data_IF_161376598926
#
_entry.id   IF_161376598926
#
_cell.length_a   1.000
_cell.length_b   1.000
_cell.length_c   1.000
_cell.angle_alpha   90.00
_cell.angle_beta   90.00
_cell.angle_gamma   90.00
#
_symmetry.space_group_name_H-M   'P 1'
#
loop_
_entity.id
_entity.type
_entity.pdbx_description
1 polymer ?
#
# COMPACT_ATOMS: atom_id res chain seq x y z
N UNK A 1 11.72 -10.67 11.91
CA UNK A 1 12.56 -9.60 11.18
C UNK A 1 13.70 -9.72 10.68
N UNK A 2 14.21 -9.90 12.16
CA UNK A 2 16.12 -10.48 11.62
C UNK A 2 16.35 -11.33 11.47
N UNK A 3 15.31 -12.87 10.49
CA UNK A 3 15.95 -13.40 10.17
C UNK A 3 15.75 -13.32 8.85
N UNK A 4 14.60 -12.55 8.37
CA UNK A 4 14.42 -12.09 7.35
C UNK A 4 15.33 -11.29 6.64
N UNK A 5 16.46 -9.82 7.39
CA UNK A 5 17.32 -9.39 7.44
C UNK A 5 18.41 -10.32 6.88
N UNK A 6 18.75 -11.56 7.74
CA UNK A 6 19.92 -12.45 7.46
C UNK A 6 19.44 -12.90 5.79
N UNK A 7 18.45 -13.77 5.69
CA UNK A 7 17.87 -13.80 4.21
C UNK A 7 18.34 -12.60 3.04
N UNK A 8 18.30 -11.87 3.38
CA UNK A 8 18.26 -10.41 2.34
C UNK A 8 19.90 -10.16 2.12
N UNK A 9 20.52 -10.64 3.31
CA UNK A 9 21.85 -9.76 3.31
C UNK A 9 22.57 -11.41 2.16
N UNK A 10 22.16 -12.71 2.92
CA UNK A 10 23.08 -13.65 2.43
C UNK A 10 22.47 -13.78 0.48
N UNK A 11 21.23 -13.50 0.04
CA UNK A 11 20.58 -12.91 -1.21
C UNK A 11 20.98 -11.52 -1.84
N UNK A 12 21.89 -10.64 -1.19
CA UNK A 12 22.61 -10.07 -1.89
C UNK A 12 24.07 -10.04 -1.83
N UNK A 13 24.83 -10.89 -1.30
CA UNK A 13 25.84 -11.23 -1.41
C UNK A 13 25.62 -12.37 -2.63
N UNK A 14 24.83 -13.16 -2.73
CA UNK A 14 24.91 -14.25 -3.80
C UNK A 14 24.59 -14.12 -4.81
N UNK A 15 23.61 -12.56 -5.06
CA UNK A 15 22.79 -11.82 -6.03
C UNK A 15 23.80 -11.96 -7.35
N UNK A 16 22.57 -12.09 -8.72
CA UNK A 16 23.12 -11.77 -10.00
C UNK A 16 23.94 -10.15 -10.00
N UNK A 17 23.41 -9.68 -9.91
CA UNK A 17 24.70 -8.16 -9.68
C UNK A 17 24.30 -7.74 -8.09
N UNK A 18 25.52 -7.81 -7.66
CA UNK A 18 25.87 -7.98 -6.23
C UNK A 18 26.13 -6.27 -6.07
N UNK A 19 26.61 -5.81 -6.64
CA UNK A 19 26.92 -3.95 -6.73
C UNK A 19 25.50 -3.44 -6.74
N UNK A 20 23.94 -3.95 -7.33
CA UNK A 20 23.07 -3.07 -7.44
C UNK A 20 22.46 -3.40 -5.70
N UNK A 21 22.88 -4.41 -5.21
CA UNK A 21 21.55 -4.99 -4.17
C UNK A 21 22.42 -4.41 -3.39
N UNK A 22 24.09 -4.00 -3.06
CA UNK A 22 24.56 -3.37 -1.71
C UNK A 22 24.34 -2.27 -2.25
N UNK A 23 24.27 -1.20 -3.05
CA UNK A 23 23.72 0.15 -3.38
C UNK A 23 22.20 0.27 -3.00
N UNK A 24 21.85 -0.45 -2.26
CA UNK A 24 19.94 -0.99 -2.19
C UNK A 24 19.91 -0.79 -0.89
N UNK A 25 20.94 -1.75 0.02
CA UNK A 25 21.53 -2.23 1.56
C UNK A 25 20.34 -1.59 2.11
N UNK A 26 20.65 -0.45 2.25
CA UNK A 26 19.73 0.62 3.76
C UNK A 26 18.46 0.88 3.41
N UNK A 27 17.97 -0.16 1.74
CA UNK A 27 16.78 -0.16 1.64
C UNK A 27 15.78 -0.57 2.55
N UNK A 28 16.32 -1.93 3.19
CA UNK A 28 15.96 -2.58 4.03
C UNK A 28 16.53 -2.40 5.50
N UNK A 29 17.91 -2.55 5.53
CA UNK A 29 18.30 -2.27 6.54
C UNK A 29 17.54 -1.00 7.57
N UNK A 30 17.37 -0.02 6.78
CA UNK A 30 16.54 1.47 7.47
C UNK A 30 15.11 1.11 7.86
N UNK A 31 14.45 0.24 7.25
CA UNK A 31 13.20 -0.37 7.86
C UNK A 31 13.49 -1.36 9.18
N UNK A 32 14.31 -2.05 9.23
CA UNK A 32 14.77 -2.89 10.07
C UNK A 32 15.32 -2.26 11.39
N UNK A 33 15.95 -1.58 11.45
CA UNK A 33 16.53 -0.21 12.25
C UNK A 33 15.07 0.25 13.12
N UNK A 34 14.43 0.72 11.83
CA UNK A 34 13.01 1.69 12.63
C UNK A 34 12.19 0.43 12.93
N UNK A 35 12.12 -0.75 12.32
CA UNK A 35 11.27 -1.47 13.69
C UNK A 35 12.12 -2.10 14.48
N UNK A 36 13.33 -2.19 14.84
CA UNK A 36 13.83 -2.50 16.57
C UNK A 36 13.75 -1.42 16.61
N UNK A 37 13.87 -0.37 16.69
CA UNK A 37 13.99 0.58 17.71
C UNK A 37 12.21 1.27 18.04
N UNK A 38 11.10 1.10 17.28
CA UNK A 38 9.65 0.94 17.34
C UNK A 38 9.41 -0.39 18.91
N UNK A 39 9.90 -1.72 18.41
CA UNK A 39 9.31 -2.47 19.37
C UNK A 39 10.05 -2.28 20.54
N UNK A 40 11.50 -2.04 20.98
CA UNK A 40 12.34 -1.92 21.90
C UNK A 40 11.93 -0.54 23.30
N UNK A 41 11.46 0.48 21.89
CA UNK A 41 10.74 2.13 22.93
C UNK A 41 9.23 1.89 22.83
N UNK A 42 8.67 1.78 22.04
CA UNK A 42 7.14 1.66 22.39
C UNK A 42 6.83 0.41 23.09
N UNK A 43 7.06 0.96 24.56
CA UNK A 43 6.59 -0.51 25.57
C UNK A 43 5.77 0.17 26.27
N UNK A 44 5.15 0.78 26.32
CA UNK A 44 4.02 1.24 27.01
C UNK A 44 2.89 1.67 26.53
N UNK A 45 1.49 1.96 26.93
CA UNK A 45 0.33 2.38 26.28
C UNK A 45 0.41 4.18 26.10
N UNK A 46 1.01 4.79 26.95
CA UNK A 46 1.26 6.09 26.31
C UNK A 46 2.72 6.38 25.24
N UNK A 47 3.25 5.50 25.31
CA UNK A 47 4.43 5.81 24.04
C UNK A 47 3.37 5.11 22.71
N UNK A 48 2.50 3.92 22.92
CA UNK A 48 2.28 3.76 21.55
C UNK A 48 0.92 4.83 21.15
N UNK A 49 0.48 5.41 22.24
CA UNK A 49 -0.84 6.59 21.59
C UNK A 49 0.11 7.66 20.95
N UNK A 50 1.43 8.53 21.54
CA UNK A 50 2.19 8.94 21.32
C UNK A 50 2.46 9.01 19.67
N UNK A 51 2.96 7.62 19.44
CA UNK A 51 3.44 6.97 17.95
C UNK A 51 2.19 7.04 17.07
N UNK A 52 1.00 6.41 18.03
CA UNK A 52 -0.22 6.93 16.98
C UNK A 52 -0.72 8.11 16.53
N UNK A 53 -0.53 9.14 17.17
CA UNK A 53 -0.80 10.44 17.12
C UNK A 53 0.16 11.00 16.74
N UNK A 54 1.35 10.62 16.56
CA UNK A 54 2.15 11.44 15.75
C UNK A 54 2.18 10.77 13.89
N UNK A 55 1.56 9.47 13.89
CA UNK A 55 1.04 9.19 12.07
C UNK A 55 -0.14 9.73 12.06
N UNK A 56 -1.27 9.54 13.22
CA UNK A 56 -2.19 10.28 12.14
C UNK A 56 -1.93 11.86 12.20
N UNK A 57 -1.41 12.68 12.63
CA UNK A 57 -0.91 13.92 12.46
C UNK A 57 -0.42 14.20 11.39
N UNK A 58 0.79 13.30 11.06
CA UNK A 58 1.37 13.43 9.69
C UNK A 58 0.70 12.89 8.43
N UNK A 59 -0.11 12.26 8.46
CA UNK A 59 -1.11 11.41 7.53
C UNK A 59 -2.24 12.99 7.58
N UNK A 60 -3.08 13.15 8.39
CA UNK A 60 -4.28 14.38 8.12
C UNK A 60 -3.45 15.24 7.31
N UNK A 61 -2.35 15.87 7.37
CA UNK A 61 -1.96 16.66 6.46
C UNK A 61 -2.22 16.39 4.92
N UNK A 62 -1.17 14.83 5.02
CA UNK A 62 -1.35 14.38 3.16
C UNK A 62 -3.02 14.15 2.83
N UNK A 63 -3.95 13.70 3.83
CA UNK A 63 -4.79 13.37 3.30
C UNK A 63 -5.96 14.89 2.79
N UNK A 64 -5.52 15.98 3.86
CA UNK A 64 -6.08 17.28 3.25
C UNK A 64 -5.76 17.66 2.64
N UNK A 65 -4.52 17.79 1.92
CA UNK A 65 -4.01 17.90 0.58
C UNK A 65 -4.98 17.08 -0.40
N UNK A 66 -4.50 16.12 -0.82
CA UNK A 66 -5.74 15.07 -1.47
C UNK A 66 -6.71 15.17 -2.09
N UNK A 67 -7.27 15.24 -0.48
CA UNK A 67 -8.73 15.64 -0.95
C UNK A 67 -8.93 17.18 -1.10
N UNK A 68 -8.17 18.54 -0.80
CA UNK A 68 -8.38 19.41 -1.43
C UNK A 68 -7.85 19.56 -2.70
N UNK A 69 -7.45 18.88 -3.35
CA UNK A 69 -6.99 18.86 -4.56
C UNK A 69 -7.45 18.07 -5.74
N UNK A 70 -8.32 16.96 -5.36
CA UNK A 70 -9.47 16.47 -5.83
C UNK A 70 -10.69 16.82 -6.14
N UNK A 71 -11.34 17.81 -4.85
CA UNK A 71 -12.41 19.16 -5.05
C UNK A 71 -12.24 20.12 -5.66
N UNK A 72 -10.89 20.85 -6.29
CA UNK A 72 -10.17 21.75 -6.62
C UNK A 72 -10.20 21.65 -8.21
N UNK A 73 -9.87 20.20 -8.70
CA UNK A 73 -9.80 20.04 -9.87
C UNK A 73 -11.48 19.37 -10.08
N UNK A 74 -12.49 18.98 -9.44
CA UNK A 74 -13.67 19.23 -10.14
C UNK A 74 -14.04 17.08 -10.28
N UNK A 75 -13.24 16.69 -8.81
CA UNK A 75 -12.88 15.24 -8.84
C UNK A 75 -12.93 14.75 -10.26
N UNK A 76 -12.46 14.95 -10.81
CA UNK A 76 -11.59 14.71 -11.94
C UNK A 76 -10.38 13.65 -11.90
N UNK A 77 -10.21 12.66 -12.90
CA UNK A 77 -8.90 12.45 -12.90
C UNK A 77 -7.71 12.96 -13.56
N UNK A 78 -6.82 13.04 -13.37
CA UNK A 78 -5.64 13.41 -14.11
C UNK A 78 -4.60 12.63 -14.66
N UNK A 79 -4.02 12.39 -15.83
CA UNK A 79 -2.75 11.88 -16.09
C UNK A 79 -2.45 10.70 -14.94
N UNK A 80 -1.79 10.76 -13.96
CA UNK A 80 -1.26 9.52 -13.23
C UNK A 80 -2.00 10.01 -11.56
N UNK A 81 -3.08 10.35 -11.53
CA UNK A 81 -3.66 10.64 -10.04
C UNK A 81 -3.09 11.77 -8.95
N UNK A 82 -3.48 11.74 -8.10
CA UNK A 82 -2.60 12.82 -6.84
C UNK A 82 -1.24 12.06 -6.29
N UNK A 83 0.00 12.83 -6.88
CA UNK A 83 1.00 11.96 -6.17
C UNK A 83 0.92 12.97 -4.22
N UNK A 84 1.36 12.00 -3.79
CA UNK A 84 1.96 12.73 -2.32
C UNK A 84 3.39 13.21 -2.60
N UNK A 85 3.70 13.54 -1.39
CA UNK A 85 5.78 13.90 -1.23
C UNK A 85 6.27 13.56 -1.69
N UNK A 86 7.06 13.94 -3.02
CA UNK A 86 8.79 13.30 -2.77
C UNK A 86 9.54 12.28 -1.80
N UNK A 87 9.44 11.27 -2.19
CA UNK A 87 9.83 10.16 -1.31
C UNK A 87 8.90 8.70 -1.26
N UNK A 88 8.16 8.32 -0.44
CA UNK A 88 7.94 6.89 -0.05
C UNK A 88 6.36 7.15 -1.04
N UNK A 89 5.63 7.89 -0.43
CA UNK A 89 4.73 8.60 -1.37
C UNK A 89 4.18 9.31 -2.65
N UNK A 90 5.30 9.14 -3.19
CA UNK A 90 5.10 10.30 -4.53
C UNK A 90 4.59 9.55 -5.41
N UNK A 91 4.32 8.16 -5.53
CA UNK A 91 3.23 7.77 -6.52
C UNK A 91 1.95 7.79 -6.29
N UNK A 92 1.04 7.53 -7.05
CA UNK A 92 -0.44 7.94 -6.45
C UNK A 92 -0.83 6.33 -6.00
N UNK A 93 -0.39 5.30 -6.10
CA UNK A 93 -0.94 3.74 -5.62
C UNK A 93 0.29 3.76 -4.30
N UNK A 94 1.01 4.32 -3.90
CA UNK A 94 2.23 4.40 -2.74
C UNK A 94 1.04 5.24 -1.84
N UNK A 95 0.72 6.54 -2.13
CA UNK A 95 -0.07 7.54 -1.64
C UNK A 95 -1.35 6.88 -1.27
N UNK A 96 -2.28 6.01 -2.06
CA UNK A 96 -3.13 5.81 -1.74
C UNK A 96 -3.32 4.48 -0.88
N UNK A 97 -2.19 3.48 -0.98
CA UNK A 97 -2.05 2.20 0.57
C UNK A 97 -1.91 3.00 1.60
N UNK A 98 -1.37 3.99 1.62
CA UNK A 98 -0.92 4.68 3.18
C UNK A 98 -2.17 5.49 3.42
N UNK A 99 -3.03 6.05 2.56
CA UNK A 99 -4.38 6.30 2.77
C UNK A 99 -5.56 5.19 3.87
N UNK A 100 -5.14 4.04 2.80
CA UNK A 100 -6.04 2.81 3.11
C UNK A 100 -5.78 2.44 4.57
N UNK A 101 -4.53 2.67 4.97
CA UNK A 101 -4.42 2.21 6.64
C UNK A 101 -4.74 3.32 7.40
N UNK A 102 -4.66 4.85 7.16
CA UNK A 102 -4.87 6.04 7.66
C UNK A 102 -6.24 5.99 8.34
N UNK A 103 -6.85 6.06 7.12
CA UNK A 103 -8.36 6.39 6.77
C UNK A 103 -9.14 5.78 8.40
N UNK A 104 -9.09 4.46 8.22
CA UNK A 104 -10.30 3.33 9.01
C UNK A 104 -9.18 3.55 10.12
N UNK A 105 -8.17 3.67 10.76
CA UNK A 105 -7.63 3.78 12.18
C UNK A 105 -8.05 5.62 12.57
N UNK A 106 -8.08 6.36 12.01
CA UNK A 106 -8.85 7.75 12.00
C UNK A 106 -9.86 7.41 12.53
N UNK A 107 -10.37 6.97 12.03
CA UNK A 107 -12.34 6.64 12.31
C UNK A 107 -12.39 5.74 13.10
N UNK A 108 -11.51 4.59 13.80
CA UNK A 108 -11.56 4.08 14.98
C UNK A 108 -11.13 4.63 15.73
N UNK A 109 -10.43 5.28 15.97
CA UNK A 109 -9.61 6.34 17.03
C UNK A 109 -10.76 7.80 17.45
N UNK A 110 -11.67 8.05 16.15
CA UNK A 110 -12.35 9.06 16.56
C UNK A 110 -13.79 8.43 17.05
N UNK A 111 -14.01 7.04 16.95
CA UNK A 111 -14.99 6.57 17.50
C UNK A 111 -14.55 6.06 19.01
N UNK A 112 -14.05 5.57 19.11
CA UNK A 112 -12.93 5.11 20.55
C UNK A 112 -12.94 6.19 21.51
N UNK A 113 -12.97 7.65 20.98
CA UNK A 113 -11.90 8.77 21.97
C UNK A 113 -13.36 9.48 22.11
N UNK A 114 -14.40 9.42 21.58
CA UNK A 114 -15.73 10.35 21.04
C UNK A 114 -16.17 10.60 22.60
N UNK A 115 -16.30 9.51 23.79
CA UNK A 115 -16.36 10.22 25.28
C UNK A 115 -15.51 10.84 26.04
N UNK A 116 -14.60 10.58 25.56
CA UNK A 116 -12.94 11.21 26.83
C UNK A 116 -13.00 12.74 25.91
N UNK A 117 -13.17 13.34 24.60
CA UNK A 117 -12.45 14.33 23.78
C UNK A 117 -13.67 15.21 23.78
N UNK A 118 -12.96 16.41 23.57
CA UNK A 118 -14.14 17.49 22.86
C UNK A 118 -14.33 17.83 21.69
N UNK A 119 -15.82 18.35 21.29
CA UNK A 119 -16.35 17.80 19.91
C UNK A 119 -15.44 18.24 18.65
N UNK A 120 -15.29 18.99 19.05
CA UNK A 120 -13.82 19.27 17.95
C UNK A 120 -12.78 18.28 17.35
N UNK A 121 -12.35 17.88 19.02
CA UNK A 121 -10.90 17.08 18.69
C UNK A 121 -11.45 15.77 17.54
N UNK A 122 -12.63 15.10 18.26
CA UNK A 122 -13.81 14.18 17.49
C UNK A 122 -14.03 14.68 15.96
N UNK A 123 -14.25 15.39 15.66
CA UNK A 123 -14.96 16.19 14.15
C UNK A 123 -13.40 16.08 13.42
N UNK A 124 -12.44 16.57 14.32
CA UNK A 124 -10.76 16.80 13.49
C UNK A 124 -10.95 15.43 13.00
N UNK A 125 -10.56 14.26 13.86
CA UNK A 125 -10.28 12.65 13.68
C UNK A 125 -10.80 12.63 12.27
N UNK A 126 -12.43 13.04 12.27
CA UNK A 126 -13.21 12.31 11.52
C UNK A 126 -13.68 13.02 10.09
N UNK A 127 -12.79 13.94 10.22
CA UNK A 127 -12.50 14.90 9.24
C UNK A 127 -11.41 14.30 8.34
N UNK A 128 -10.07 14.05 9.16
CA UNK A 128 -9.08 13.22 8.80
C UNK A 128 -9.92 11.85 8.14
N UNK A 129 -9.96 11.35 8.57
CA UNK A 129 -10.73 10.38 8.36
C UNK A 129 -10.97 10.07 6.45
N UNK A 130 -12.27 11.11 6.42
CA UNK A 130 -12.94 11.31 4.95
C UNK A 130 -11.87 11.94 4.02
N UNK A 131 -11.20 12.44 4.52
CA UNK A 131 -10.18 13.40 3.76
C UNK A 131 -8.69 11.89 3.46
N UNK A 132 -8.95 11.34 4.19
CA UNK A 132 -8.21 9.76 3.82
C UNK A 132 -9.28 9.14 2.39
N UNK A 133 -10.35 9.10 2.47
CA UNK A 133 -11.38 8.33 1.98
C UNK A 133 -11.07 9.07 0.61
N UNK A 134 -11.01 10.35 0.47
CA UNK A 134 -11.30 11.48 -0.63
C UNK A 134 -10.24 11.28 -1.22
N UNK A 135 -8.99 11.03 -0.80
CA UNK A 135 -7.42 11.06 -1.25
C UNK A 135 -7.50 10.00 -1.76
N UNK A 136 -7.68 8.49 -1.47
CA UNK A 136 -7.94 7.43 -2.65
C UNK A 136 -8.70 7.84 -3.34
N UNK A 137 -9.49 8.42 -3.35
CA UNK A 137 -10.48 8.66 -4.73
C UNK A 137 -9.29 9.52 -5.85
N UNK A 138 -9.63 10.22 -5.62
CA UNK A 138 -8.29 11.37 -6.06
C UNK A 138 -6.78 11.03 -6.50
N UNK A 139 -6.36 10.28 -6.00
CA UNK A 139 -5.30 9.42 -5.96
C UNK A 139 -5.76 8.50 -7.25
N UNK A 140 -6.84 7.95 -7.31
CA UNK A 140 -7.37 7.21 -8.60
C UNK A 140 -6.53 6.15 -9.28
N UNK A 141 -6.02 4.91 -7.83
CA UNK A 141 -5.80 4.23 -7.86
C UNK A 141 -6.53 3.20 -7.84
N UNK A 142 -7.06 2.25 -9.11
CA UNK A 142 -8.12 1.41 -9.05
C UNK A 142 -8.38 0.42 -8.17
N UNK A 143 -7.08 -0.54 -7.78
CA UNK A 143 -6.81 -1.36 -6.87
C UNK A 143 -7.30 -1.20 -5.70
N UNK A 144 -6.50 0.17 -5.31
CA UNK A 144 -6.87 1.01 -3.97
C UNK A 144 -8.52 1.08 -3.47
N UNK A 145 -9.28 1.77 -4.30
CA UNK A 145 -10.30 2.11 -4.43
C UNK A 145 -11.77 0.73 -4.16
N UNK A 146 -11.53 -0.01 -4.87
CA UNK A 146 -11.63 -1.96 -4.72
C UNK A 146 -11.42 -1.57 -3.20
N UNK A 147 -10.18 -1.95 -2.94
CA UNK A 147 -9.85 -2.49 -1.48
C UNK A 147 -10.83 -1.50 -0.33
N UNK A 148 -11.22 0.18 -0.62
CA UNK A 148 -11.59 1.08 0.19
C UNK A 148 -13.16 0.54 0.37
N UNK A 149 -13.72 -0.39 -0.65
CA UNK A 149 -14.78 -0.32 -1.25
C UNK A 149 -14.91 -1.81 -0.31
N UNK A 150 -13.98 -2.51 -0.19
CA UNK A 150 -13.92 -4.18 0.45
C UNK A 150 -13.91 -4.00 2.34
N UNK A 151 -12.87 -3.05 2.69
CA UNK A 151 -12.83 -2.48 3.76
C UNK A 151 -14.08 -2.01 4.57
N UNK A 152 -15.02 -1.43 4.04
CA UNK A 152 -16.36 -0.70 4.09
C UNK A 152 -17.18 -2.01 3.94
N UNK A 153 -17.31 -2.58 3.67
CA UNK A 153 -18.17 -3.80 3.32
C UNK A 153 -18.28 -4.63 4.35
N UNK A 154 -16.41 -4.91 4.70
CA UNK A 154 -16.28 -5.59 5.72
C UNK A 154 -16.57 -5.14 7.11
N UNK A 155 -16.26 -3.90 7.38
CA UNK A 155 -16.69 -3.02 8.59
C UNK A 155 -18.33 -2.92 8.93
N UNK A 156 -19.26 -2.45 7.60
CA UNK A 156 -20.34 -3.54 7.80
C UNK A 156 -20.93 -4.58 8.49
N UNK A 157 -20.34 -5.81 8.28
CA UNK A 157 -20.30 -7.08 8.87
C UNK A 157 -20.11 -7.23 10.24
N UNK A 158 -19.15 -6.74 10.31
CA UNK A 158 -18.43 -6.54 11.87
C UNK A 158 -19.34 -5.90 12.86
N UNK A 159 -19.78 -4.55 12.44
CA UNK A 159 -20.20 -3.49 12.84
C UNK A 159 -21.85 -4.10 12.93
N UNK A 160 -22.25 -5.15 12.24
CA UNK A 160 -23.79 -5.54 12.15
C UNK A 160 -24.63 -4.83 11.36
N UNK A 161 -24.24 -3.37 10.73
CA UNK A 161 -25.18 -2.51 10.20
C UNK A 161 -26.87 -3.11 9.66
N UNK A 162 -27.49 -2.30 10.06
CA UNK A 162 -28.95 -2.69 9.31
C UNK A 162 -29.46 -2.44 8.10
N UNK A 163 -29.86 -3.78 7.18
CA UNK A 163 -30.03 -3.62 5.45
C UNK A 163 -30.64 -2.39 5.30
N UNK A 164 -31.20 -1.27 5.86
CA UNK A 164 -31.49 0.24 5.82
C UNK A 164 -30.11 0.54 5.40
N UNK A 165 -29.28 1.14 6.35
CA UNK A 165 -27.60 2.05 6.10
C UNK A 165 -27.13 1.25 5.37
N UNK A 166 -26.57 -0.32 4.73
CA UNK A 166 -25.95 -1.14 4.18
C UNK A 166 -26.68 -0.35 2.47
N UNK A 167 -28.30 -0.51 2.48
CA UNK A 167 -28.47 0.21 1.41
C UNK A 167 -28.66 1.56 0.80
N UNK A 168 -28.33 2.42 1.65
CA UNK A 168 -28.21 3.71 1.61
C UNK A 168 -26.82 4.23 1.38
N UNK A 169 -25.92 3.06 1.41
CA UNK A 169 -24.41 3.08 1.47
C UNK A 169 -24.28 2.97 -0.31
N UNK A 170 -25.00 1.73 -0.80
CA UNK A 170 -25.25 1.10 -1.66
C UNK A 170 -25.83 2.19 -3.03
N UNK A 171 -26.98 2.91 -2.51
CA UNK A 171 -27.35 3.95 -3.37
C UNK A 171 -26.77 5.11 -3.66
N UNK A 172 -25.42 5.25 -2.44
CA UNK A 172 -24.65 6.73 -2.40
C UNK A 172 -23.40 6.58 -3.31
N UNK A 173 -23.38 4.75 -3.01
CA UNK A 173 -22.34 4.46 -4.11
C UNK A 173 -22.55 4.44 -6.04
N UNK A 174 -24.05 3.82 -6.12
CA UNK A 174 -24.42 4.02 -7.36
C UNK A 174 -24.57 5.41 -7.69
N UNK A 175 -25.03 6.42 -7.41
CA UNK A 175 -25.02 7.75 -7.13
C UNK A 175 -23.74 8.34 -7.83
N UNK A 176 -22.78 8.44 -6.55
CA UNK A 176 -21.09 8.56 -6.97
C UNK A 176 -20.61 7.79 -8.24
N UNK A 177 -21.02 7.00 -9.09
CA UNK A 177 -20.77 6.07 -9.79
C UNK A 177 -21.26 6.74 -10.78
N UNK A 178 -22.73 7.23 -11.26
CA UNK A 178 -23.18 7.84 -12.02
C UNK A 178 -22.76 8.95 -12.28
N UNK A 179 -22.31 10.17 -11.56
CA UNK A 179 -21.74 11.12 -11.54
C UNK A 179 -20.09 11.05 -11.56
N UNK A 180 -19.47 9.80 -11.77
CA UNK A 180 -18.28 9.78 -12.11
C UNK A 180 -17.87 9.98 -13.50
N UNK A 181 -16.62 11.04 -13.93
CA UNK A 181 -16.33 11.11 -15.17
C UNK A 181 -16.39 10.47 -16.14
N UNK A 182 -16.83 10.43 -17.15
CA UNK A 182 -16.71 9.20 -18.65
C UNK A 182 -15.54 8.62 -18.74
N UNK A 183 -14.01 9.69 -18.33
CA UNK A 183 -12.65 8.78 -18.42
C UNK A 183 -12.29 7.73 -17.51
N UNK A 184 -12.70 8.36 -16.28
CA UNK A 184 -12.56 7.52 -14.60
C UNK A 184 -12.90 5.91 -15.35
N UNK A 185 -14.91 5.94 -15.58
CA UNK A 185 -15.48 4.73 -15.71
C UNK A 185 -14.61 4.01 -16.94
N UNK A 186 -14.07 4.37 -17.90
CA UNK A 186 -13.52 3.89 -19.07
C UNK A 186 -12.47 2.98 -18.44
N UNK A 187 -11.35 3.71 -17.22
CA UNK A 187 -10.56 2.95 -16.49
C UNK A 187 -11.19 1.53 -16.20
N UNK A 188 -12.32 1.79 -15.53
CA UNK A 188 -13.00 0.90 -14.82
C UNK A 188 -12.95 -0.30 -15.84
N UNK A 189 -13.43 -0.01 -16.64
CA UNK A 189 -13.78 -0.94 -18.07
C UNK A 189 -12.64 -1.35 -18.57
N UNK A 190 -11.28 -1.03 -19.09
CA UNK A 190 -9.97 -1.73 -19.51
C UNK A 190 -9.26 -1.96 -18.87
N UNK A 191 -9.71 -2.41 -17.46
CA UNK A 191 -8.97 -3.59 -16.10
C UNK A 191 -8.34 -4.60 -16.90
N UNK A 192 -7.46 -5.02 -16.62
CA UNK A 192 -7.01 -6.53 -17.40
C UNK A 192 -6.29 -5.86 -18.99
N UNK A 193 -7.14 -5.02 -19.78
CA UNK A 193 -6.66 -5.07 -20.92
C UNK A 193 -5.65 -3.93 -21.31
N UNK A 194 -5.52 -2.85 -20.13
CA UNK A 194 -4.74 -1.38 -20.40
C UNK A 194 -3.35 -1.84 -20.10
N UNK A 195 -2.54 -1.42 -20.63
CA UNK A 195 -1.01 -1.12 -20.52
C UNK A 195 -0.40 -1.75 -19.59
N UNK A 196 -0.96 -1.08 -18.27
CA UNK A 196 -0.41 -1.29 -16.95
C UNK A 196 -0.44 -2.41 -16.80
N UNK A 197 -2.01 -3.14 -16.88
CA UNK A 197 -2.25 -4.40 -16.82
C UNK A 197 -1.48 -5.51 -16.96
N UNK A 198 -1.14 -5.22 -18.37
CA UNK A 198 -0.63 -6.02 -19.42
C UNK A 198 0.83 -6.42 -18.69
N UNK A 199 1.32 -5.35 -18.44
CA UNK A 199 2.96 -4.85 -18.13
C UNK A 199 2.92 -5.66 -16.65
N UNK A 200 2.00 -5.60 -15.93
CA UNK A 200 2.35 -6.53 -14.49
C UNK A 200 1.91 -7.92 -14.50
N UNK A 201 1.16 -8.15 -15.33
CA UNK A 201 1.26 -9.75 -15.70
C UNK A 201 2.55 -10.10 -16.29
N UNK A 202 3.04 -9.13 -17.41
CA UNK A 202 4.21 -9.90 -17.74
C UNK A 202 5.65 -9.70 -17.03
N UNK A 203 5.55 -8.66 -15.97
CA UNK A 203 6.35 -9.15 -14.73
C UNK A 203 5.99 -10.15 -14.11
N UNK A 204 5.05 -10.23 -13.50
CA UNK A 204 4.76 -11.62 -12.96
C UNK A 204 5.29 -12.91 -13.14
N UNK A 205 4.64 -13.12 -14.84
CA UNK A 205 5.53 -14.12 -15.21
C UNK A 205 6.83 -14.27 -15.48
N UNK A 206 7.67 -12.83 -15.90
CA UNK A 206 8.87 -12.98 -15.85
C UNK A 206 9.41 -13.44 -14.24
N UNK A 207 9.26 -12.52 -13.38
CA UNK A 207 9.58 -13.41 -11.46
C UNK A 207 9.13 -14.59 -11.69
N UNK A 208 7.84 -15.29 -12.21
CA UNK A 208 8.16 -16.57 -11.50
C UNK A 208 8.81 -17.88 -11.94
N UNK A 209 9.47 -17.31 -13.53
CA UNK A 209 10.59 -17.95 -14.17
C UNK A 209 12.28 -17.23 -13.42
N UNK A 210 12.23 -16.10 -13.33
CA UNK A 210 13.06 -15.94 -12.16
C UNK A 210 13.42 -16.98 -11.08
N UNK A 211 12.23 -17.06 -10.07
CA UNK A 211 12.48 -17.52 -8.88
C UNK A 211 12.26 -19.12 -9.99
N UNK A 212 11.27 -19.81 -10.66
CA UNK A 212 12.08 -21.19 -11.03
C UNK A 212 13.31 -21.23 -11.24
N UNK A 213 14.33 -20.36 -11.76
CA UNK A 213 16.01 -21.13 -12.28
C UNK A 213 16.45 -20.51 -10.81
N UNK A 214 16.16 -19.68 -9.71
CA UNK A 214 16.68 -19.32 -8.31
C UNK A 214 16.13 -19.67 -7.41
N UNK A 215 15.44 -21.02 -7.40
CA UNK A 215 14.04 -21.10 -6.20
C UNK A 215 15.52 -20.71 -4.75
N UNK A 216 16.02 -21.08 -4.35
CA UNK A 216 16.55 -21.25 -3.22
C UNK A 216 16.59 -19.38 -2.32
N UNK A 217 17.29 -18.87 -3.11
CA UNK A 217 17.95 -17.45 -2.73
C UNK A 217 17.48 -16.39 -3.69
N UNK A 218 16.81 -16.57 -4.55
CA UNK A 218 16.09 -15.96 -5.74
C UNK A 218 17.42 -15.04 -7.00
N UNK A 219 17.10 -14.62 -7.59
CA UNK A 219 18.27 -13.10 -8.44
C UNK A 219 18.79 -12.41 -7.21
N UNK A 220 18.67 -11.73 -6.26
CA UNK A 220 19.34 -11.23 -5.56
C UNK A 220 18.52 -10.11 -5.33
N UNK A 221 18.51 -9.23 -4.24
CA UNK A 221 17.52 -8.26 -3.43
C UNK A 221 17.72 -7.11 -4.52
N UNK A 222 17.07 -6.72 -5.11
CA UNK A 222 16.89 -5.04 -6.02
C UNK A 222 17.21 -5.63 -7.88
N UNK A 223 17.60 -6.66 -7.69
CA UNK A 223 17.55 -7.33 -9.22
C UNK A 223 17.20 -7.66 -10.20
N UNK A 224 15.07 -7.40 -9.69
CA UNK A 224 14.23 -7.60 -10.47
C UNK A 224 14.47 -6.69 -11.80
N UNK A 225 14.33 -6.07 -11.44
CA UNK A 225 14.10 -4.36 -12.21
C UNK A 225 15.25 -4.85 -13.43
N UNK A 226 16.92 -4.69 -13.25
CA UNK A 226 17.77 -4.99 -14.20
C UNK A 226 17.74 -6.09 -15.12
N UNK A 227 17.60 -6.98 -13.95
CA UNK A 227 17.61 -8.74 -14.90
C UNK A 227 16.59 -8.56 -16.05
N UNK A 228 15.19 -7.96 -15.51
CA UNK A 228 14.00 -8.01 -16.66
C UNK A 228 14.51 -6.71 -17.79
N UNK A 229 14.90 -5.97 -17.01
CA UNK A 229 15.46 -5.09 -18.73
C UNK A 229 16.53 -5.69 -19.99
N UNK A 230 16.99 -6.58 -19.50
CA UNK A 230 18.53 -7.59 -20.10
C UNK A 230 17.62 -8.54 -20.86
N UNK A 231 16.64 -9.00 -19.82
CA UNK A 231 15.85 -10.35 -20.46
C UNK A 231 14.72 -10.36 -21.56
N UNK A 232 13.95 -9.05 -21.31
CA UNK A 232 13.23 -8.48 -22.05
C UNK A 232 12.95 -6.84 -22.68
N UNK A 233 14.01 -6.75 -22.94
CA UNK A 233 14.40 -4.99 -23.72
C UNK A 233 13.28 -4.73 -24.80
N UNK A 234 12.35 -5.54 -25.22
CA UNK A 234 11.26 -5.02 -25.33
C UNK A 234 10.01 -5.12 -25.14
N UNK A 235 9.76 -4.90 -23.97
CA UNK A 235 8.41 -5.33 -23.14
C UNK A 235 9.00 -4.06 -21.92
N UNK A 236 9.79 -2.98 -22.13
CA UNK A 236 9.87 -2.31 -20.92
C UNK A 236 8.37 -1.06 -20.66
N UNK A 237 8.23 -0.81 -20.22
CA UNK A 237 7.52 0.24 -19.79
C UNK A 237 7.64 1.68 -19.30
N UNK A 238 7.52 2.12 -20.32
CA UNK A 238 8.30 3.56 -20.90
C UNK A 238 9.86 3.71 -21.13
N UNK A 239 10.70 2.92 -21.27
CA UNK A 239 11.92 2.10 -21.40
C UNK A 239 12.91 2.16 -20.56
N UNK A 240 12.08 1.91 -19.51
CA UNK A 240 12.22 1.33 -18.32
C UNK A 240 11.67 0.02 -17.34
N UNK A 241 12.28 -0.74 -17.01
CA UNK A 241 11.49 -1.85 -16.40
C UNK A 241 11.22 -1.35 -14.71
N UNK A 242 10.37 -1.67 -14.42
CA UNK A 242 9.41 -1.34 -12.64
C UNK A 242 9.75 -2.66 -12.18
N UNK A 243 9.62 -2.57 -10.58
CA UNK A 243 9.15 -3.21 -9.86
C UNK A 243 7.63 -4.27 -10.34
N UNK A 244 7.61 -5.32 -9.84
CA UNK A 244 6.40 -6.45 -10.42
C UNK A 244 5.18 -5.81 -9.60
N UNK A 245 5.15 -5.05 -8.83
CA UNK A 245 4.11 -4.54 -8.25
C UNK A 245 3.17 -5.77 -8.15
N UNK A 246 3.91 -6.50 -7.01
CA UNK A 246 3.35 -7.76 -5.87
C UNK A 246 3.76 -8.61 -4.96
N UNK A 247 3.82 -8.05 -4.10
CA UNK A 247 4.84 -8.08 -2.62
C UNK A 247 5.57 -9.61 -2.66
N UNK A 248 4.46 -10.15 -2.87
CA UNK A 248 5.16 -12.04 -3.10
C UNK A 248 5.86 -12.43 -4.07
N UNK A 249 5.29 -11.92 -5.38
CA UNK A 249 6.74 -11.77 -6.36
C UNK A 249 8.08 -11.29 -6.36
N UNK A 250 7.67 -10.18 -5.70
CA UNK A 250 8.80 -9.37 -5.86
C UNK A 250 9.87 -9.78 -4.41
N UNK A 251 9.35 -10.65 -3.29
CA UNK A 251 10.08 -11.20 -2.13
C UNK A 251 10.61 -12.34 -2.60
N UNK A 252 9.64 -13.49 -3.51
CA UNK A 252 9.78 -14.62 -4.31
C UNK A 252 11.54 -14.25 -4.95
N UNK A 253 11.12 -13.03 -6.19
CA UNK A 253 12.60 -12.72 -6.87
C UNK A 253 13.91 -12.35 -6.49
N UNK A 254 13.61 -11.64 -5.48
CA UNK A 254 14.73 -10.95 -4.39
C UNK A 254 15.24 -11.78 -3.59
N UNK A 255 14.76 -12.64 -2.80
CA UNK A 255 15.40 -13.87 -1.67
C UNK A 255 14.79 -15.16 -2.00
N UNK A 256 13.90 -15.69 -3.05
CA UNK A 256 14.08 -16.86 -3.30
C UNK A 256 12.96 -17.56 -2.22
N UNK A 257 12.22 -18.83 -2.31
CA UNK A 257 11.26 -19.46 -2.03
C UNK A 257 11.94 -19.69 -0.50
N UNK A 258 13.19 -19.68 -0.01
CA UNK A 258 13.16 -19.66 1.42
C UNK A 258 13.26 -18.22 2.31
N UNK A 259 13.18 -16.91 1.38
CA UNK A 259 12.75 -15.67 2.18
C UNK A 259 11.34 -15.24 1.76
N UNK A 260 10.64 -16.06 1.14
CA UNK A 260 9.32 -16.01 0.78
C UNK A 260 8.45 -16.49 1.90
N UNK A 261 9.05 -17.59 2.34
CA UNK A 261 8.91 -18.74 3.56
C UNK A 261 8.89 -18.00 4.67
N UNK A 262 9.62 -17.30 5.00
CA UNK A 262 10.44 -16.27 5.90
C UNK A 262 9.26 -15.25 6.21
N UNK A 263 8.90 -14.56 4.88
CA UNK A 263 8.03 -13.76 5.00
C UNK A 263 6.52 -13.88 5.04
N UNK A 264 6.00 -15.10 5.12
CA UNK A 264 4.69 -15.84 5.29
C UNK A 264 4.44 -16.06 6.36
N UNK A 265 6.00 -16.63 6.86
CA UNK A 265 5.76 -16.79 8.74
C UNK A 265 5.47 -15.20 9.40
N UNK A 266 6.21 -14.14 9.25
CA UNK A 266 6.08 -13.04 9.57
C UNK A 266 4.74 -12.35 9.56
N UNK A 267 4.09 -12.55 8.18
CA UNK A 267 2.47 -12.37 8.27
C UNK A 267 1.86 -13.22 9.23
N UNK A 268 1.84 -14.40 9.33
CA UNK A 268 0.76 -15.38 9.92
C UNK A 268 0.96 -15.13 11.56
N UNK A 269 2.30 -14.72 12.11
CA UNK A 269 2.99 -14.68 13.08
C UNK A 269 2.23 -13.58 14.16
N UNK A 270 2.31 -12.30 12.90
CA UNK A 270 1.36 -11.28 13.33
C UNK A 270 -0.07 -11.03 13.37
N UNK A 271 -0.62 -12.24 12.23
CA UNK A 271 -2.61 -12.10 12.57
C UNK A 271 -2.54 -13.22 13.12
N UNK A 272 -2.17 -13.98 14.06
CA UNK A 272 -2.02 -14.72 15.09
C UNK A 272 -2.13 -13.65 16.31
N UNK A 273 -1.21 -12.83 16.73
CA UNK A 273 -1.32 -12.01 17.85
C UNK A 273 -2.16 -11.40 18.00
N UNK A 274 -2.83 -11.05 16.81
CA UNK A 274 -4.16 -10.15 16.93
C UNK A 274 -5.23 -10.50 17.34
N UNK A 275 -4.91 -12.21 17.72
CA UNK A 275 -6.26 -12.75 18.12
C UNK A 275 -6.52 -13.21 19.13
N UNK A 276 -5.23 -13.28 19.89
CA UNK A 276 -4.83 -13.23 21.32
C UNK A 276 -5.19 -12.32 22.00
#
# INVERSE_FOLDING_TARGET
MTLFLVVIYISSALAIFPAVSWKHWFAFLGWYVIYFLIINTVTTSERYFIVLAIFLLANIKMALFGARTWVKRGFGFVSWGIEGPKGFFWNSADLSTEMLMFAPIAFELAMYVKPYVKRITYWFLLAGSVAGAMTVMGASSRGAQVTMAGQGGWMAIQRKLKLKIVLAIAAALIIGWHFLPAHEKARFERSGTDQTSIQRLDYWKAGLKMVEQHPFLGVGFFNFAPLYAIRYPNRLFFGKAQLPHNIFVQVATDTGLIGLFVFLVLIYRNLRLTRE
#
